data_IF_369518942307
#
_entry.id   IF_369518942307
#
_cell.length_a   1.000
_cell.length_b   1.000
_cell.length_c   1.000
_cell.angle_alpha   90.00
_cell.angle_beta   90.00
_cell.angle_gamma   90.00
#
_symmetry.space_group_name_H-M   'P 1'
#
loop_
_entity.id
_entity.type
_entity.pdbx_description
1 polymer ?
#
# COMPACT_ATOMS: atom_id res chain seq x y z
N UNK A 1 14.02 -12.64 -35.50
CA UNK A 1 13.71 -12.75 -34.26
C UNK A 1 15.82 -12.89 -33.87
N UNK A 2 16.21 -14.67 -33.50
CA UNK A 2 17.07 -14.70 -32.66
C UNK A 2 18.76 -14.26 -33.58
N UNK A 3 18.62 -13.53 -34.62
CA UNK A 3 19.91 -12.47 -34.92
C UNK A 3 19.50 -11.58 -34.89
N UNK A 4 18.69 -10.92 -34.03
CA UNK A 4 18.34 -9.44 -33.62
C UNK A 4 18.46 -9.75 -32.23
N UNK A 5 18.55 -11.14 -31.83
CA UNK A 5 18.78 -11.37 -30.06
C UNK A 5 20.28 -11.55 -29.71
N UNK A 6 21.06 -12.26 -30.78
CA UNK A 6 22.54 -12.21 -31.12
C UNK A 6 22.99 -11.22 -30.64
N UNK A 7 22.76 -10.35 -31.59
CA UNK A 7 23.51 -8.65 -31.64
C UNK A 7 23.19 -7.88 -30.04
N UNK A 8 22.64 -8.36 -29.43
CA UNK A 8 22.38 -7.81 -27.99
C UNK A 8 23.76 -8.30 -27.18
N UNK A 9 24.30 -9.06 -27.49
CA UNK A 9 25.68 -10.27 -26.67
C UNK A 9 25.03 -11.05 -25.92
N UNK A 10 23.84 -11.12 -25.54
CA UNK A 10 23.23 -11.92 -24.60
C UNK A 10 23.25 -13.56 -24.77
N UNK A 11 23.27 -14.44 -24.75
CA UNK A 11 23.82 -15.69 -25.23
C UNK A 11 22.43 -16.07 -25.09
N UNK A 12 22.16 -16.92 -25.96
CA UNK A 12 20.69 -17.58 -26.62
C UNK A 12 20.37 -18.25 -25.51
N UNK A 13 21.07 -19.19 -24.79
CA UNK A 13 20.22 -19.92 -23.87
C UNK A 13 19.69 -19.00 -22.81
N UNK A 14 19.57 -17.85 -22.93
CA UNK A 14 18.98 -17.22 -22.00
C UNK A 14 17.49 -16.65 -22.63
N UNK A 15 16.99 -17.26 -23.71
CA UNK A 15 16.05 -16.74 -24.78
C UNK A 15 15.21 -18.27 -24.73
N UNK A 16 13.82 -17.86 -24.46
CA UNK A 16 12.41 -18.71 -24.49
C UNK A 16 11.74 -17.65 -24.97
N UNK A 17 11.41 -18.30 -26.40
CA UNK A 17 9.69 -17.54 -27.40
C UNK A 17 8.55 -18.60 -27.39
N UNK A 18 7.76 -18.62 -27.36
CA UNK A 18 6.78 -18.93 -27.84
C UNK A 18 5.75 -18.34 -28.51
N UNK A 19 5.36 -17.92 -30.05
CA UNK A 19 4.17 -17.14 -30.94
C UNK A 19 3.39 -18.45 -31.50
N UNK A 20 2.42 -17.79 -31.19
CA UNK A 20 1.21 -18.75 -32.14
C UNK A 20 -0.16 -18.24 -32.02
N UNK A 21 -0.54 -18.02 -33.28
CA UNK A 21 -2.02 -17.82 -33.36
C UNK A 21 -2.85 -18.01 -32.60
N UNK A 22 -4.38 -17.48 -32.12
CA UNK A 22 -5.12 -18.05 -31.07
C UNK A 22 -5.81 -19.07 -31.86
N UNK A 23 -6.24 -19.03 -33.28
CA UNK A 23 -6.95 -19.78 -33.91
C UNK A 23 -6.28 -20.74 -34.55
N UNK A 24 -5.06 -21.36 -34.20
CA UNK A 24 -3.92 -22.13 -34.86
C UNK A 24 -3.48 -23.23 -33.92
N UNK A 25 -3.21 -24.04 -34.27
CA UNK A 25 -3.28 -25.47 -33.12
C UNK A 25 -1.31 -24.97 -33.16
N UNK A 26 -0.72 -25.03 -33.79
CA UNK A 26 0.90 -24.77 -34.22
C UNK A 26 1.23 -23.24 -34.16
N UNK A 27 2.45 -23.35 -33.13
CA UNK A 27 3.17 -22.50 -33.13
C UNK A 27 4.07 -21.88 -34.32
N UNK A 28 3.69 -20.40 -34.17
CA UNK A 28 4.63 -19.85 -35.39
C UNK A 28 6.20 -19.40 -35.14
N UNK A 29 6.55 -19.67 -33.80
CA UNK A 29 7.59 -19.74 -33.52
C UNK A 29 8.11 -20.14 -32.04
N UNK A 30 8.31 -21.27 -31.91
CA UNK A 30 8.98 -21.89 -30.92
C UNK A 30 10.71 -22.09 -30.51
N UNK A 31 10.92 -21.75 -29.49
CA UNK A 31 12.43 -21.61 -29.02
C UNK A 31 12.31 -21.28 -27.39
N UNK A 32 13.42 -22.92 -27.39
CA UNK A 32 13.36 -23.11 -25.68
C UNK A 32 12.14 -23.05 -24.88
N UNK A 33 10.95 -22.94 -25.41
CA UNK A 33 9.71 -23.03 -24.97
C UNK A 33 8.99 -23.81 -23.51
N UNK A 34 9.90 -25.15 -23.48
CA UNK A 34 9.42 -25.91 -22.75
C UNK A 34 10.52 -25.84 -21.06
N UNK A 35 11.66 -24.59 -21.71
CA UNK A 35 12.51 -24.50 -20.12
C UNK A 35 11.49 -23.50 -19.20
N UNK A 36 12.03 -24.07 -17.89
CA UNK A 36 11.42 -23.25 -17.16
C UNK A 36 12.23 -21.54 -16.76
N UNK A 37 11.47 -20.86 -16.77
CA UNK A 37 12.00 -19.75 -16.67
C UNK A 37 11.46 -18.91 -15.53
N UNK A 38 12.12 -17.97 -14.53
CA UNK A 38 11.58 -16.96 -13.94
C UNK A 38 10.45 -16.16 -14.51
N UNK A 39 9.35 -15.63 -14.42
CA UNK A 39 8.41 -15.08 -15.17
C UNK A 39 8.01 -13.59 -14.38
N UNK A 40 8.79 -13.34 -13.31
CA UNK A 40 8.73 -12.04 -12.77
C UNK A 40 7.47 -11.56 -12.39
N UNK A 41 6.81 -10.38 -12.80
CA UNK A 41 5.77 -9.52 -13.12
C UNK A 41 4.92 -10.12 -14.22
N UNK A 42 5.58 -11.00 -14.90
CA UNK A 42 4.64 -11.94 -15.98
C UNK A 42 3.46 -12.83 -15.02
N UNK A 43 4.30 -13.28 -13.83
CA UNK A 43 3.26 -14.23 -12.80
C UNK A 43 2.20 -13.60 -12.60
N UNK A 44 2.13 -12.46 -12.78
CA UNK A 44 0.59 -11.59 -12.22
C UNK A 44 -0.40 -11.56 -13.20
N UNK A 45 -0.53 -12.02 -14.74
CA UNK A 45 -1.11 -12.64 -15.43
C UNK A 45 -1.84 -13.90 -15.37
N UNK A 46 -1.10 -15.17 -14.41
CA UNK A 46 -1.54 -16.43 -13.62
C UNK A 46 -2.51 -15.89 -12.72
N UNK A 47 -2.64 -14.95 -12.01
CA UNK A 47 -2.67 -14.88 -10.55
C UNK A 47 -4.43 -14.03 -10.65
N UNK A 48 -4.24 -13.14 -12.02
CA UNK A 48 -5.16 -12.26 -11.99
C UNK A 48 -6.18 -12.79 -13.42
N UNK A 49 -5.67 -14.05 -13.90
CA UNK A 49 -6.80 -14.99 -14.72
C UNK A 49 -7.30 -15.98 -13.86
N UNK A 50 -6.92 -16.75 -12.88
CA UNK A 50 -7.10 -17.27 -11.99
C UNK A 50 -8.26 -16.83 -11.45
N UNK A 51 -8.19 -15.21 -10.64
CA UNK A 51 -8.74 -14.97 -10.06
C UNK A 51 -10.26 -13.95 -10.76
N UNK A 52 -9.72 -13.97 -12.13
CA UNK A 52 -11.32 -13.77 -13.04
C UNK A 52 -11.94 -14.71 -13.05
N UNK A 53 -11.52 -15.87 -13.37
CA UNK A 53 -12.17 -17.32 -13.62
C UNK A 53 -13.11 -18.09 -12.62
N UNK A 54 -12.38 -17.12 -11.39
CA UNK A 54 -13.09 -18.19 -10.31
C UNK A 54 -13.70 -17.11 -9.37
N UNK A 55 -13.90 -15.62 -9.47
CA UNK A 55 -14.60 -15.01 -8.87
C UNK A 55 -15.60 -14.49 -9.60
N UNK A 56 -15.27 -14.09 -11.11
CA UNK A 56 -16.00 -13.51 -11.79
C UNK A 56 -15.31 -12.04 -11.84
N UNK A 57 -15.50 -11.07 -13.29
CA UNK A 57 -14.92 -10.03 -13.26
C UNK A 57 -16.11 -9.09 -12.72
N UNK A 58 -17.03 -8.87 -12.36
CA UNK A 58 -18.22 -8.37 -11.33
C UNK A 58 -17.69 -8.62 -9.65
N UNK A 59 -16.95 -9.37 -9.62
CA UNK A 59 -16.70 -9.48 -7.66
C UNK A 59 -15.96 -8.19 -7.27
N UNK A 60 -16.62 -8.35 -6.28
CA UNK A 60 -16.27 -7.18 -4.82
C UNK A 60 -15.60 -7.34 -3.79
N UNK A 61 -15.09 -6.56 -3.41
CA UNK A 61 -15.01 -6.88 -1.61
C UNK A 61 -15.87 -5.79 -1.06
N UNK A 62 -16.50 -6.40 -0.08
CA UNK A 62 -17.53 -5.66 0.89
C UNK A 62 -16.92 -5.70 2.11
N UNK A 63 -15.72 -4.58 2.71
CA UNK A 63 -15.86 -4.36 4.46
C UNK A 63 -16.99 -3.53 5.22
N UNK A 64 -17.94 -4.11 5.86
CA UNK A 64 -18.92 -3.64 6.74
C UNK A 64 -18.12 -2.97 8.29
N UNK A 65 -19.39 -1.82 8.50
CA UNK A 65 -18.74 -1.44 9.44
C UNK A 65 -19.98 -1.44 10.68
N UNK A 66 -19.79 -1.46 11.72
CA UNK A 66 -20.63 -1.62 12.66
C UNK A 66 -20.34 -0.60 14.55
N UNK A 67 -20.87 0.21 15.06
CA UNK A 67 -21.40 0.23 16.20
C UNK A 67 -21.06 -0.30 17.05
N UNK A 68 -20.12 0.14 18.28
CA UNK A 68 -20.11 -0.91 19.53
C UNK A 68 -21.07 0.71 20.70
N UNK A 69 -21.88 1.06 20.33
CA UNK A 69 -22.70 2.03 20.96
C UNK A 69 -23.75 3.05 20.07
N UNK A 70 -24.16 4.10 20.54
CA UNK A 70 -24.86 4.83 19.65
C UNK A 70 -24.16 6.00 19.34
N UNK A 71 -24.39 6.93 18.04
CA UNK A 71 -24.43 8.13 17.96
C UNK A 71 -25.01 9.05 18.60
N UNK A 72 -24.97 10.03 19.34
CA UNK A 72 -25.90 11.24 19.89
C UNK A 72 -25.75 12.27 18.85
N UNK A 73 -26.86 13.40 19.08
CA UNK A 73 -27.40 14.24 18.31
C UNK A 73 -26.01 15.37 17.68
N UNK A 74 -25.01 15.05 18.63
CA UNK A 74 -23.94 16.16 18.07
C UNK A 74 -22.82 15.48 16.99
N UNK A 75 -23.41 13.82 16.73
CA UNK A 75 -22.66 12.66 16.01
C UNK A 75 -21.25 12.28 16.74
N UNK A 76 -21.53 12.30 18.13
CA UNK A 76 -20.35 11.24 19.08
C UNK A 76 -20.90 9.79 19.17
N UNK A 77 -20.01 9.11 18.64
CA UNK A 77 -19.99 7.88 18.96
C UNK A 77 -19.48 7.36 20.92
N UNK A 78 -20.58 6.84 21.30
CA UNK A 78 -20.36 6.58 22.38
C UNK A 78 -20.20 4.78 22.54
N UNK A 79 -18.73 4.70 22.42
CA UNK A 79 -18.10 3.37 22.21
C UNK A 79 -17.13 3.41 20.60
N UNK A 80 -17.09 1.40 21.08
CA UNK A 80 -15.83 1.40 19.75
C UNK A 80 -16.35 1.49 18.63
N UNK A 81 -15.87 1.58 17.50
CA UNK A 81 -16.10 1.27 15.85
C UNK A 81 -15.66 0.15 15.45
N UNK A 82 -16.10 -0.72 14.76
CA UNK A 82 -15.73 -1.63 14.29
C UNK A 82 -15.53 -2.44 13.07
N UNK A 83 -14.56 -2.45 12.54
CA UNK A 83 -14.32 -3.17 11.15
C UNK A 83 -14.28 -4.43 10.92
N UNK A 84 -14.69 -4.95 9.73
CA UNK A 84 -14.51 -6.39 9.78
C UNK A 84 -13.78 -6.11 8.05
N UNK A 85 -12.38 -6.75 8.25
CA UNK A 85 -11.65 -6.49 7.23
C UNK A 85 -12.01 -7.41 6.06
N UNK A 86 -11.87 -7.18 4.88
CA UNK A 86 -12.52 -8.15 3.23
C UNK A 86 -11.20 -8.50 2.54
N UNK A 87 -9.83 -7.68 2.82
CA UNK A 87 -9.10 -8.18 2.02
C UNK A 87 -8.61 -7.51 1.08
N UNK A 88 -9.61 -6.37 0.64
CA UNK A 88 -9.84 -5.47 -0.54
C UNK A 88 -8.42 -5.05 -0.94
N UNK A 89 -7.99 -5.56 -2.30
CA UNK A 89 -7.01 -5.12 -2.75
C UNK A 89 -6.90 -3.52 -2.92
N UNK A 90 -7.61 -2.90 -3.36
CA UNK A 90 -7.52 -1.67 -3.86
C UNK A 90 -7.92 -0.49 -2.61
N UNK A 91 -7.86 -0.93 -1.43
CA UNK A 91 -7.81 0.19 -0.72
C UNK A 91 -6.47 1.45 -0.34
N UNK A 92 -6.84 1.91 -1.65
CA UNK A 92 -5.75 3.13 -1.48
C UNK A 92 -6.07 4.22 -1.03
N UNK A 93 -5.47 5.19 -0.37
CA UNK A 93 -5.99 6.94 0.40
C UNK A 93 -6.77 7.60 0.09
N UNK A 94 -7.22 7.25 -1.28
CA UNK A 94 -8.39 8.52 -1.93
C UNK A 94 -9.54 7.45 -1.64
N UNK A 95 -9.84 6.33 -1.44
CA UNK A 95 -10.67 5.20 -1.91
C UNK A 95 -10.95 5.58 0.11
N UNK A 96 -10.25 5.27 0.77
CA UNK A 96 -10.02 5.47 2.40
C UNK A 96 -10.56 6.92 2.83
N UNK A 97 -10.40 8.02 2.23
CA UNK A 97 -10.91 9.35 2.34
C UNK A 97 -12.48 9.25 2.27
N UNK A 98 -12.92 8.64 0.50
CA UNK A 98 -14.08 8.81 0.09
C UNK A 98 -14.93 8.52 1.54
N UNK A 99 -14.75 6.79 1.84
CA UNK A 99 -15.24 5.66 3.29
C UNK A 99 -15.64 6.51 3.68
N UNK A 100 -14.41 7.24 4.04
CA UNK A 100 -14.78 8.23 6.11
C UNK A 100 -15.14 9.30 5.69
N UNK A 101 -15.24 10.58 4.71
CA UNK A 101 -16.16 11.50 4.31
C UNK A 101 -17.73 11.07 4.37
N UNK A 102 -18.08 10.07 3.72
CA UNK A 102 -19.58 9.15 3.62
C UNK A 102 -19.76 8.59 5.08
N UNK A 103 -19.01 8.58 5.96
CA UNK A 103 -19.51 8.32 7.70
C UNK A 103 -19.47 9.53 8.28
N UNK A 104 -18.57 10.86 7.78
CA UNK A 104 -18.83 12.03 8.06
C UNK A 104 -20.51 12.52 7.97
N UNK A 105 -20.50 12.53 6.55
CA UNK A 105 -22.23 12.59 6.18
C UNK A 105 -23.24 11.67 6.58
N UNK A 106 -23.09 10.72 7.02
CA UNK A 106 -23.77 9.83 7.86
C UNK A 106 -24.02 9.91 9.52
N UNK A 107 -23.54 11.26 9.55
CA UNK A 107 -23.78 12.34 11.45
C UNK A 107 -22.46 11.60 12.11
N UNK A 108 -21.22 10.87 11.57
CA UNK A 108 -20.09 10.25 12.63
C UNK A 108 -19.14 11.57 12.90
N UNK A 109 -19.01 12.62 13.97
CA UNK A 109 -18.06 13.22 13.99
C UNK A 109 -16.96 12.91 15.50
N UNK A 110 -17.27 12.12 16.21
CA UNK A 110 -16.13 11.93 16.85
C UNK A 110 -16.92 10.32 17.23
N UNK A 111 -15.41 10.07 17.58
CA UNK A 111 -15.50 8.45 17.77
C UNK A 111 -14.93 8.49 19.75
N UNK A 112 -15.80 8.02 20.45
CA UNK A 112 -15.04 7.96 22.13
C UNK A 112 -14.99 6.55 22.23
N UNK A 113 -14.09 5.77 22.00
CA UNK A 113 -13.47 4.43 21.89
C UNK A 113 -12.73 3.99 20.84
N UNK A 114 -12.49 2.73 21.22
CA UNK A 114 -10.95 2.29 20.03
C UNK A 114 -11.79 2.10 18.48
N UNK A 115 -11.08 2.10 17.65
CA UNK A 115 -11.15 1.40 16.76
C UNK A 115 -11.02 -0.08 16.66
N UNK A 116 -11.86 -0.86 16.24
CA UNK A 116 -11.53 -2.27 16.18
C UNK A 116 -11.79 -3.39 15.10
N UNK A 117 -10.45 -3.51 14.20
CA UNK A 117 -10.63 -4.34 13.17
C UNK A 117 -10.59 -6.00 13.62
N UNK A 118 -11.43 -6.07 13.05
CA UNK A 118 -11.10 -8.10 12.77
C UNK A 118 -10.61 -8.56 11.57
N UNK A 119 -9.43 -8.86 11.63
CA UNK A 119 -8.44 -9.46 10.73
C UNK A 119 -8.59 -11.10 10.62
N UNK A 120 -9.68 -11.47 11.18
CA UNK A 120 -9.55 -12.80 11.20
C UNK A 120 -10.23 -13.60 9.80
N UNK A 121 -10.25 -13.00 8.78
CA UNK A 121 -10.16 -13.44 7.51
C UNK A 121 -9.29 -14.17 6.82
N UNK A 122 -8.01 -13.57 7.29
CA UNK A 122 -6.70 -14.92 7.20
C UNK A 122 -5.91 -14.95 8.19
N UNK A 123 -5.51 -15.78 8.17
CA UNK A 123 -4.18 -16.77 9.20
C UNK A 123 -3.06 -16.49 8.17
N UNK A 124 -2.25 -15.70 8.04
CA UNK A 124 -0.94 -15.18 7.58
C UNK A 124 0.06 -15.54 8.24
N UNK A 125 1.40 -16.31 8.13
CA UNK A 125 2.52 -16.29 9.11
C UNK A 125 3.45 -14.57 8.75
N UNK A 126 4.18 -14.28 10.13
CA UNK A 126 5.19 -13.39 10.11
C UNK A 126 5.73 -12.67 8.46
N UNK A 127 5.28 -11.36 7.72
CA UNK A 127 5.71 -11.09 6.69
C UNK A 127 7.14 -10.74 6.94
N UNK A 128 8.30 -11.02 6.21
CA UNK A 128 9.48 -10.58 6.26
C UNK A 128 9.96 -9.61 5.12
N UNK A 129 10.04 -8.47 4.93
CA UNK A 129 9.58 -7.37 3.89
C UNK A 129 10.92 -7.70 3.36
N UNK A 130 11.88 -8.14 3.63
CA UNK A 130 13.42 -7.95 3.42
C UNK A 130 13.91 -9.60 2.64
N UNK A 131 12.66 -10.40 2.64
CA UNK A 131 13.32 -11.89 2.36
C UNK A 131 13.06 -11.91 0.88
N UNK A 132 12.49 -10.96 -0.34
CA UNK A 132 12.51 -11.48 -1.86
C UNK A 132 13.83 -10.25 -1.82
N UNK A 133 14.29 -9.52 -2.04
CA UNK A 133 15.11 -8.87 -2.63
C UNK A 133 16.57 -8.21 -1.86
N UNK A 134 16.64 -8.03 -0.28
CA UNK A 134 17.00 -7.27 0.85
C UNK A 134 16.39 -5.67 0.83
N UNK A 135 15.50 -5.85 0.64
CA UNK A 135 15.16 -4.07 0.54
C UNK A 135 13.89 -4.20 1.21
N UNK A 136 13.86 -3.97 2.43
CA UNK A 136 12.70 -4.60 3.15
C UNK A 136 11.44 -2.41 3.66
N UNK A 137 12.53 -1.43 2.91
CA UNK A 137 11.78 -0.50 3.00
C UNK A 137 11.12 -0.18 1.27
N UNK A 138 11.39 -0.89 0.60
CA UNK A 138 10.76 -0.94 -0.52
C UNK A 138 9.15 -0.98 -1.08
N UNK A 139 8.24 0.39 -1.63
CA UNK A 139 6.96 -0.71 -1.56
C UNK A 139 6.30 -1.74 -2.09
N UNK A 140 7.01 -1.74 -2.94
CA UNK A 140 6.32 -3.21 -3.66
C UNK A 140 6.62 -4.84 -2.70
N UNK A 141 7.53 -4.55 -1.63
CA UNK A 141 7.69 -5.06 -0.38
C UNK A 141 7.17 -5.46 0.31
N UNK A 142 5.89 -4.70 0.76
CA UNK A 142 5.06 -4.98 1.71
C UNK A 142 4.10 -5.80 1.66
N UNK A 143 3.76 -6.59 2.90
CA UNK A 143 2.85 -7.75 2.79
C UNK A 143 1.51 -7.72 2.47
N UNK A 144 0.64 -8.94 2.31
CA UNK A 144 -0.76 -8.89 2.36
C UNK A 144 -1.31 -9.05 4.01
N UNK A 145 -2.43 -8.21 3.77
CA UNK A 145 -3.16 -7.95 5.34
C UNK A 145 -4.63 -7.55 4.71
N UNK A 146 -4.87 -8.66 5.65
CA UNK A 146 -6.69 -8.17 5.30
C UNK A 146 -7.47 -6.99 5.46
N UNK A 147 -6.61 -6.33 6.03
CA UNK A 147 -7.20 -4.48 6.74
C UNK A 147 -5.84 -3.75 6.09
N UNK A 148 -5.12 -4.16 4.93
CA UNK A 148 -4.57 -3.14 4.10
C UNK A 148 -4.98 -1.77 3.20
N UNK A 149 -4.24 -1.08 3.93
CA UNK A 149 -4.39 0.75 3.22
C UNK A 149 -3.39 1.26 2.57
N UNK A 150 -3.66 1.87 1.91
CA UNK A 150 -2.63 2.65 0.75
C UNK A 150 -1.40 1.54 0.32
N UNK A 151 -1.75 0.28 0.06
CA UNK A 151 -0.83 -0.67 -0.30
C UNK A 151 0.22 -1.01 0.66
N UNK A 152 0.11 -0.94 2.21
CA UNK A 152 1.16 -0.72 2.93
C UNK A 152 2.10 -0.02 2.72
N UNK A 153 1.96 1.48 2.05
CA UNK A 153 3.53 2.16 1.51
C UNK A 153 3.35 3.74 1.49
N UNK A 154 3.67 4.38 1.37
CA UNK A 154 3.40 6.28 1.14
C UNK A 154 4.41 6.42 0.34
N UNK A 155 4.04 7.71 -0.29
CA UNK A 155 5.09 8.55 -1.53
C UNK A 155 5.89 9.92 -0.21
N UNK A 156 7.02 9.84 -0.28
CA UNK A 156 7.62 10.90 -0.07
C UNK A 156 7.59 12.17 -0.78
N UNK A 157 7.71 12.89 -0.84
CA UNK A 157 7.48 14.34 -1.91
C UNK A 157 8.68 15.34 -1.53
N UNK A 158 9.64 14.87 -2.33
CA UNK A 158 11.21 15.57 -2.22
C UNK A 158 10.83 17.00 -2.55
N UNK A 159 11.08 18.16 -2.12
CA UNK A 159 11.27 20.10 -2.74
C UNK A 159 12.56 20.47 -2.47
N UNK A 160 12.97 21.33 -3.00
CA UNK A 160 14.02 22.03 -2.96
C UNK A 160 13.93 23.10 -2.49
N UNK A 161 12.22 23.56 -2.98
CA UNK A 161 11.76 24.63 -1.85
C UNK A 161 11.02 24.48 -1.00
N UNK A 162 10.85 25.63 -0.20
CA UNK A 162 9.66 25.32 0.99
C UNK A 162 10.05 24.63 2.33
N UNK A 163 11.23 24.31 2.65
CA UNK A 163 12.02 23.61 3.84
C UNK A 163 12.54 24.93 4.58
N UNK A 164 13.28 24.50 5.86
CA UNK A 164 14.33 25.24 6.32
C UNK A 164 14.73 25.52 6.00
N UNK A 165 15.71 26.73 6.43
CA UNK A 165 17.18 26.93 5.47
C UNK A 165 18.15 26.12 5.13
N UNK A 166 18.57 25.53 3.96
CA UNK A 166 19.56 24.58 3.33
C UNK A 166 18.72 23.41 3.42
N UNK A 167 17.44 23.04 3.94
CA UNK A 167 16.71 21.70 3.21
C UNK A 167 15.47 21.60 2.39
N UNK A 168 15.57 20.61 1.96
CA UNK A 168 14.45 20.66 1.43
C UNK A 168 13.28 20.19 2.25
N UNK A 169 12.10 20.74 1.36
CA UNK A 169 10.67 20.58 2.45
C UNK A 169 10.64 18.85 2.18
N UNK A 170 9.80 17.84 2.69
CA UNK A 170 9.81 16.43 2.64
C UNK A 170 8.78 16.22 3.33
N UNK A 171 7.63 15.83 2.55
CA UNK A 171 5.92 15.61 2.63
C UNK A 171 5.84 13.95 2.43
N UNK A 172 4.96 13.64 3.19
CA UNK A 172 4.45 12.02 3.23
C UNK A 172 3.03 12.26 2.82
N UNK A 173 2.62 10.87 2.10
CA UNK A 173 1.56 11.07 1.32
C UNK A 173 1.08 9.90 0.93
N UNK A 174 0.05 9.00 1.49
CA UNK A 174 -0.76 9.71 2.38
C UNK A 174 -0.33 10.00 3.98
N UNK A 175 -0.47 10.92 4.77
CA UNK A 175 -0.21 11.48 6.37
C UNK A 175 -0.20 9.61 7.28
N UNK A 176 0.77 10.09 8.35
CA UNK A 176 0.65 8.79 9.06
C UNK A 176 0.82 9.70 10.41
N UNK A 177 -0.92 9.61 11.19
CA UNK A 177 -1.24 10.45 12.43
C UNK A 177 -0.02 9.69 13.45
N UNK A 178 0.30 11.07 14.38
CA UNK A 178 1.19 10.47 15.48
C UNK A 178 2.68 9.73 15.27
N UNK A 179 3.18 10.32 13.50
CA UNK A 179 4.39 10.33 13.49
C UNK A 179 4.84 11.40 13.11
N UNK A 180 6.09 11.91 13.69
CA UNK A 180 6.79 12.79 13.30
C UNK A 180 8.23 12.33 12.31
N UNK A 181 8.10 13.36 11.35
CA UNK A 181 9.17 13.07 9.77
C UNK A 181 10.09 14.47 10.04
N UNK A 182 11.02 13.70 11.02
CA UNK A 182 12.34 14.56 11.54
C UNK A 182 13.29 14.78 10.14
N UNK A 183 13.24 16.07 9.54
CA UNK A 183 14.10 16.03 8.07
C UNK A 183 15.29 16.67 8.11
N UNK A 184 16.60 16.21 8.82
CA UNK A 184 17.81 16.63 8.71
C UNK A 184 18.53 16.21 7.83
N UNK A 185 17.82 16.15 6.77
CA UNK A 185 19.08 15.80 5.48
C UNK A 185 18.74 17.74 4.62
N UNK A 186 20.36 17.70 4.20
CA UNK A 186 21.16 19.14 3.63
C UNK A 186 21.03 19.15 2.52
N UNK A 187 20.38 20.36 1.69
CA UNK A 187 20.77 20.52 0.57
C UNK A 187 21.81 20.59 -0.21
N UNK A 188 22.47 19.86 -1.14
CA UNK A 188 23.77 19.58 -2.14
C UNK A 188 23.37 20.62 -3.20
N UNK A 189 24.64 21.89 -3.06
CA UNK A 189 24.05 22.75 -4.23
C UNK A 189 24.58 22.63 -5.45
N UNK A 190 25.68 21.72 -5.50
CA UNK A 190 26.68 21.36 -6.50
C UNK A 190 26.29 19.52 -6.96
N UNK A 191 26.45 18.60 -8.43
CA UNK A 191 26.91 17.37 -7.91
C UNK A 191 25.41 17.16 -9.16
N UNK A 192 25.69 16.08 -9.38
CA UNK A 192 23.96 15.21 -10.61
C UNK A 192 23.22 14.89 -9.48
N UNK A 193 21.94 15.23 -9.46
CA UNK A 193 21.00 14.08 -9.21
C UNK A 193 21.57 13.05 -8.88
N UNK A 194 21.73 11.75 -9.67
CA UNK A 194 21.88 10.33 -9.36
C UNK A 194 21.25 8.90 -8.75
N UNK A 195 21.82 8.71 -7.92
CA UNK A 195 20.69 7.89 -7.37
C UNK A 195 20.78 8.58 -5.46
N UNK A 196 20.06 9.32 -5.68
CA UNK A 196 19.68 10.18 -4.19
C UNK A 196 19.46 9.39 -3.02
N UNK A 197 18.58 8.68 -3.45
CA UNK A 197 18.08 8.19 -2.99
C UNK A 197 19.12 6.71 -1.75
N UNK A 198 20.17 6.58 -2.17
CA UNK A 198 21.12 5.54 -1.55
C UNK A 198 22.17 6.54 -0.63
N UNK A 199 22.35 7.93 -0.81
CA UNK A 199 22.01 8.85 0.03
C UNK A 199 22.01 9.56 1.37
N UNK A 200 20.22 9.38 1.49
CA UNK A 200 19.31 9.18 2.33
C UNK A 200 19.34 8.16 3.65
N UNK A 201 20.11 8.26 4.65
CA UNK A 201 19.52 7.38 5.98
C UNK A 201 18.53 7.53 6.14
N UNK A 202 17.71 6.43 6.87
CA UNK A 202 16.71 6.58 7.53
C UNK A 202 16.45 5.78 8.85
N UNK A 203 16.22 6.17 10.26
CA UNK A 203 16.02 5.53 11.05
C UNK A 203 14.91 6.03 12.28
N UNK A 204 14.08 4.84 12.56
CA UNK A 204 12.79 5.18 13.60
C UNK A 204 13.18 5.20 15.06
N UNK A 205 13.01 6.81 15.34
CA UNK A 205 13.47 6.68 16.98
C UNK A 205 11.88 6.76 17.91
N UNK A 206 11.81 5.76 18.98
CA UNK A 206 10.88 5.64 19.76
C UNK A 206 11.57 6.53 21.35
N UNK A 207 10.77 7.28 21.29
CA UNK A 207 10.76 7.66 23.00
C UNK A 207 10.35 7.24 23.79
N UNK A 208 10.34 7.33 25.26
CA UNK A 208 10.25 6.82 26.21
C UNK A 208 8.57 6.73 26.87
N UNK A 209 8.11 7.91 26.00
CA UNK A 209 7.10 8.55 26.26
C UNK A 209 5.94 7.53 24.68
N UNK A 210 6.76 6.93 23.85
CA UNK A 210 5.85 6.00 22.96
C UNK A 210 5.92 6.91 21.41
N UNK A 211 6.44 8.33 21.83
CA UNK A 211 5.93 8.96 20.34
C UNK A 211 7.24 8.26 19.29
N UNK A 212 7.00 8.31 17.65
CA UNK A 212 7.45 7.42 16.79
C UNK A 212 8.23 9.00 16.23
N UNK A 213 9.50 9.17 16.03
CA UNK A 213 9.87 9.76 14.97
C UNK A 213 11.14 9.14 14.20
N UNK A 214 10.47 9.62 12.88
CA UNK A 214 11.12 8.96 11.75
C UNK A 214 12.30 9.65 11.22
N UNK A 215 13.22 9.65 11.58
CA UNK A 215 14.74 10.49 10.58
C UNK A 215 15.34 10.97 9.38
N UNK A 216 15.35 11.24 8.90
CA UNK A 216 15.59 11.08 7.52
C UNK A 216 17.26 12.37 7.48
N UNK A 217 18.01 11.29 7.33
CA UNK A 217 19.30 12.38 7.40
C UNK A 217 20.64 12.51 5.62
N UNK A 218 21.02 13.05 5.72
CA UNK A 218 21.83 13.02 4.17
C UNK A 218 22.12 14.23 3.62
N UNK A 219 22.23 13.83 2.22
CA UNK A 219 22.40 15.42 0.95
C UNK A 219 21.81 14.69 0.00
N UNK A 220 20.54 16.21 -0.30
CA UNK A 220 19.56 16.07 -1.47
C UNK A 220 20.32 17.15 -2.37
N UNK A 221 20.61 16.13 -3.58
CA UNK A 221 21.21 17.38 -4.43
C UNK A 221 19.80 18.52 -5.22
N UNK A 222 20.45 19.82 -5.47
CA UNK A 222 19.75 20.93 -5.62
C UNK A 222 19.00 20.20 -7.57
N UNK A 223 20.53 19.93 -7.79
CA UNK A 223 19.44 19.13 -9.23
C UNK A 223 18.84 18.36 -9.65
N UNK A 224 18.07 17.39 -8.59
CA UNK A 224 17.02 16.56 -8.37
C UNK A 224 16.13 17.44 -8.73
N UNK A 225 15.43 18.91 -8.32
CA UNK A 225 14.21 19.43 -7.90
C UNK A 225 13.53 18.56 -7.25
N UNK A 226 11.96 18.58 -7.87
CA UNK A 226 10.87 18.06 -7.61
C UNK A 226 11.11 16.32 -7.53
N UNK A 227 11.28 15.52 -6.51
CA UNK A 227 11.15 14.07 -6.36
C UNK A 227 10.19 13.35 -5.80
N UNK A 228 9.68 12.07 -6.11
CA UNK A 228 8.69 11.45 -5.31
C UNK A 228 9.22 9.44 -5.25
N UNK A 229 9.30 9.04 -3.83
CA UNK A 229 10.14 8.49 -3.59
C UNK A 229 9.09 7.61 -2.96
N UNK A 230 8.29 6.71 -3.41
CA UNK A 230 7.45 5.80 -2.67
C UNK A 230 8.42 4.46 -2.32
N UNK A 231 7.76 4.37 -1.24
CA UNK A 231 8.19 3.72 0.01
C UNK A 231 7.71 2.95 0.97
N UNK A 232 8.01 1.85 1.46
CA UNK A 232 7.29 1.11 2.84
C UNK A 232 8.12 2.05 4.02
N UNK A 233 7.37 2.71 5.11
CA UNK A 233 8.54 3.32 6.14
C UNK A 233 8.42 2.68 7.11
N UNK A 234 9.45 2.22 7.97
CA UNK A 234 9.35 0.91 8.65
C UNK A 234 8.28 1.01 9.94
N UNK A 235 7.46 0.81 9.88
CA UNK A 235 6.11 0.24 10.69
C UNK A 235 6.29 -0.89 11.10
N UNK A 236 6.02 -1.26 12.71
CA UNK A 236 6.02 -2.53 13.18
C UNK A 236 5.64 -3.64 12.27
N UNK A 237 4.34 -3.92 11.73
CA UNK A 237 3.38 -4.26 10.92
C UNK A 237 2.77 -3.57 10.03
N UNK A 238 1.60 -4.33 9.86
CA UNK A 238 0.35 -3.67 8.76
C UNK A 238 -0.24 -2.92 9.76
N UNK A 239 -1.01 -3.72 10.54
CA UNK A 239 -2.10 -2.80 11.62
C UNK A 239 -1.40 -1.68 11.84
N UNK A 240 -0.04 -1.46 12.05
CA UNK A 240 0.81 -0.04 12.48
C UNK A 240 0.25 1.09 11.48
N UNK A 241 0.55 0.46 10.39
CA UNK A 241 0.44 1.41 8.88
C UNK A 241 -0.70 1.83 8.70
N UNK A 242 -1.67 0.74 8.52
CA UNK A 242 -2.75 1.09 8.38
C UNK A 242 -3.55 2.14 9.09
N UNK A 243 -3.69 1.81 10.45
CA UNK A 243 -4.37 2.78 11.86
C UNK A 243 -4.13 3.93 11.63
N UNK A 244 -2.02 4.26 11.30
CA UNK A 244 -2.03 5.64 11.55
C UNK A 244 -2.28 7.03 9.98
N UNK A 245 -2.50 5.68 8.84
CA UNK A 245 -3.13 6.21 7.18
C UNK A 245 -4.87 6.47 7.73
N UNK A 246 -5.36 5.70 8.37
CA UNK A 246 -6.97 5.88 8.64
C UNK A 246 -7.18 7.18 9.72
N UNK A 247 -5.89 7.12 10.76
CA UNK A 247 -6.31 8.26 12.17
C UNK A 247 -5.48 9.34 11.11
N UNK A 248 -4.77 9.31 10.06
CA UNK A 248 -4.60 11.12 9.29
C UNK A 248 -5.69 11.14 8.89
N UNK A 249 -6.10 10.32 7.93
CA UNK A 249 -7.40 10.59 7.10
C UNK A 249 -8.18 11.08 7.98
N UNK A 250 -9.20 10.34 9.07
CA UNK A 250 -9.99 10.75 9.93
C UNK A 250 -9.86 12.19 10.16
N UNK A 251 -8.93 12.55 10.80
CA UNK A 251 -8.29 14.01 11.37
C UNK A 251 -8.69 14.94 10.86
N UNK A 252 -7.56 14.64 9.25
CA UNK A 252 -8.04 15.66 7.96
C UNK A 252 -9.07 15.42 7.65
N UNK A 253 -10.10 15.24 7.91
CA UNK A 253 -11.71 15.54 7.37
C UNK A 253 -12.67 16.00 8.63
N UNK A 254 -11.77 16.39 9.47
CA UNK A 254 -12.46 16.98 10.96
C UNK A 254 -13.18 15.86 11.89
N UNK A 255 -12.57 14.60 11.75
CA UNK A 255 -12.83 13.47 12.23
C UNK A 255 -12.12 13.74 13.72
N UNK A 256 -12.70 13.46 14.90
CA UNK A 256 -12.16 13.24 16.29
C UNK A 256 -12.07 11.76 17.01
N UNK A 257 -11.40 11.25 17.40
CA UNK A 257 -11.21 9.76 18.07
C UNK A 257 -10.28 9.72 19.66
N UNK A 258 -10.65 9.03 20.63
CA UNK A 258 -10.13 9.41 21.62
C UNK A 258 -9.40 8.02 22.25
N UNK A 259 -9.77 6.93 21.25
CA UNK A 259 -9.24 5.75 21.96
C UNK A 259 -8.09 5.36 20.84
N UNK A 260 -7.75 3.78 20.64
CA UNK A 260 -6.71 3.58 20.26
C UNK A 260 -7.19 2.43 18.96
N UNK A 261 -6.37 2.08 17.85
CA UNK A 261 -6.70 1.32 16.43
C UNK A 261 -5.73 -0.08 17.27
N UNK A 262 -6.88 -0.83 16.98
CA UNK A 262 -6.30 -2.34 17.38
C UNK A 262 -6.92 -3.31 16.77
N UNK A 263 -6.28 -4.49 17.01
CA UNK A 263 -7.25 -5.52 16.29
C UNK A 263 -8.22 -6.47 17.46
N UNK A 264 -9.12 -6.93 16.64
CA UNK A 264 -9.88 -7.42 17.95
C UNK A 264 -11.26 -8.17 17.27
N UNK A 265 -12.00 -8.99 17.63
CA UNK A 265 -13.48 -9.85 17.04
C UNK A 265 -14.38 -8.76 16.61
N UNK A 266 -14.60 -8.76 15.87
CA UNK A 266 -16.13 -8.34 15.17
C UNK A 266 -17.39 -9.53 16.35
N UNK A 267 -18.19 -8.24 16.40
CA UNK A 267 -18.90 -8.59 17.21
C UNK A 267 -20.01 -9.67 16.84
N UNK A 268 -20.32 -10.73 17.21
CA UNK A 268 -21.41 -11.73 16.93
C UNK A 268 -22.82 -11.23 16.76
N UNK A 269 -23.60 -10.07 17.10
CA UNK A 269 -24.48 -9.57 16.91
C UNK A 269 -24.66 -8.79 15.99
N UNK A 270 -23.34 -8.06 15.65
CA UNK A 270 -22.87 -6.86 14.96
C UNK A 270 -24.12 -6.45 13.70
N UNK A 271 -24.95 -5.65 13.57
CA UNK A 271 -25.29 -5.48 12.32
C UNK A 271 -24.85 -3.96 11.79
N UNK A 272 -24.21 -4.23 10.79
CA UNK A 272 -23.71 -3.04 9.90
C UNK A 272 -24.52 -1.78 9.54
N UNK A 273 -23.74 -0.41 9.89
CA UNK A 273 -24.15 0.46 10.11
C UNK A 273 -23.37 1.20 8.82
N UNK A 274 -22.57 0.47 7.85
CA UNK A 274 -22.28 1.60 7.18
C UNK A 274 -21.62 0.37 6.32
N UNK A 275 -20.96 0.24 5.20
CA UNK A 275 -19.67 -0.21 4.21
C UNK A 275 -19.51 0.41 3.04
N UNK A 276 -18.15 -0.47 2.93
CA UNK A 276 -17.73 -0.21 1.76
C UNK A 276 -17.19 -0.60 0.78
N UNK A 277 -17.45 -1.03 -0.58
CA UNK A 277 -17.22 -1.88 -1.42
C UNK A 277 -16.06 -1.44 -2.61
N UNK A 278 -14.94 -2.45 -3.07
CA UNK A 278 -14.04 -1.99 -3.84
C UNK A 278 -14.66 -1.95 -5.42
N UNK A 279 -14.00 -1.51 -6.26
CA UNK A 279 -14.57 -1.87 -7.78
C UNK A 279 -14.64 -3.45 -8.29
N UNK A 280 -14.76 -3.38 -9.21
CA UNK A 280 -14.90 -4.79 -9.61
C UNK A 280 -13.64 -5.62 -10.14
N UNK A 281 -13.44 -6.56 -9.50
CA UNK A 281 -12.60 -7.42 -9.77
C UNK A 281 -11.35 -6.94 -11.43
N UNK A 282 -12.35 -6.55 -12.60
CA UNK A 282 -11.75 -6.68 -13.77
C UNK A 282 -11.36 -5.28 -13.53
N UNK A 283 -11.38 -4.25 -12.76
CA UNK A 283 -10.88 -3.08 -12.30
C UNK A 283 -9.46 -2.93 -11.40
N UNK A 284 -9.53 -3.52 -10.70
CA UNK A 284 -8.49 -4.56 -9.80
C UNK A 284 -7.31 -4.90 -10.47
N UNK A 285 -8.18 -5.87 -11.72
CA UNK A 285 -6.84 -6.89 -12.37
C UNK A 285 -6.16 -5.62 -13.68
N UNK A 286 -7.18 -4.71 -14.20
CA UNK A 286 -6.56 -3.87 -14.70
C UNK A 286 -4.95 -3.07 -14.20
N UNK A 287 -5.22 -2.77 -12.66
CA UNK A 287 -4.42 -1.74 -11.72
C UNK A 287 -3.56 -2.73 -11.82
N UNK A 288 -3.80 -3.90 -11.24
CA UNK A 288 -2.75 -5.00 -10.70
C UNK A 288 -1.31 -5.18 -12.36
N UNK A 289 -2.22 -5.57 -13.11
CA UNK A 289 -1.44 -5.74 -14.17
C UNK A 289 -0.55 -4.54 -14.76
N UNK A 290 -1.58 -3.10 -15.03
CA UNK A 290 -0.55 -1.97 -15.63
C UNK A 290 0.27 -1.50 -15.08
N UNK A 291 0.12 -1.86 -13.31
CA UNK A 291 1.02 -0.72 -13.12
C UNK A 291 2.00 -1.91 -11.93
N UNK A 292 1.82 -3.12 -12.20
CA UNK A 292 2.87 -4.36 -11.79
C UNK A 292 2.65 -4.38 -10.15
N UNK A 293 1.60 -3.78 -9.73
CA UNK A 293 1.62 -3.95 -8.03
C UNK A 293 1.79 -5.15 -7.34
N UNK A 294 2.95 -5.35 -7.17
CA UNK A 294 3.41 -6.57 -6.30
C UNK A 294 2.31 -6.75 -5.27
N UNK A 295 1.68 -5.89 -4.34
CA UNK A 295 1.05 -6.18 -3.12
C UNK A 295 -0.15 -6.39 -3.31
N UNK A 296 -1.23 -5.75 -4.20
CA UNK A 296 -2.38 -5.83 -4.52
C UNK A 296 -2.06 -7.54 -5.62
N UNK A 297 -1.24 -8.18 -6.06
CA UNK A 297 -0.87 -9.47 -6.94
C UNK A 297 -1.21 -10.01 -5.69
N UNK A 298 -0.20 -10.12 -4.50
CA UNK A 298 -0.45 -11.36 -3.19
C UNK A 298 -1.62 -11.07 -2.43
N UNK A 299 -2.33 -9.91 -2.03
CA UNK A 299 -3.92 -9.62 -1.96
C UNK A 299 -4.71 -10.79 -2.53
N UNK A 300 -4.53 -10.29 -3.92
CA UNK A 300 -5.38 -11.11 -4.73
C UNK A 300 -5.57 -12.81 -4.84
N UNK A 301 -3.91 -12.94 -4.38
CA UNK A 301 -3.68 -14.28 -4.70
C UNK A 301 -4.62 -14.88 -3.07
N UNK A 302 -4.78 -14.57 -1.97
CA UNK A 302 -5.27 -15.19 -0.93
C UNK A 302 -6.99 -14.94 -0.65
#
# INVERSE_FOLDING_TARGET
LIQAWQKTGLPLSSLSVWVQDVNEPRPLLSVAADQSRRMASVMKLITTGMALRTLGPAHTWTTPVALGGTIDRQGVLHGPLFIRASGDPSMDATRLREALQAWREAGLQEIRGDLVVDKSLWRLPPHDPGAFDGEPLKAYNAGPDPWLIAHGAITLRWRIDGGAPGQPLVTASPGLHSLVLDNQVQLAPQGPCGDWRAGIAQTVITTPEGVRTWRLQGRYPVACGTQHWPLRWPAQDALEHSARVWAATWASLGGAMTGVVREGPWPAQATPWASWSSPPLAEVVRDINKFSNNVMAQQLFL
#
